data_IF_804388027019
#
_entry.id   IF_804388027019
#
_cell.length_a   1.000
_cell.length_b   1.000
_cell.length_c   1.000
_cell.angle_alpha   90.00
_cell.angle_beta   90.00
_cell.angle_gamma   90.00
#
_symmetry.space_group_name_H-M   'P 1'
#
loop_
_entity.id
_entity.type
_entity.pdbx_description
1 polymer ?
#
# COMPACT_ATOMS: atom_id res chain seq x y z
N UNK A 1 11.22 -3.01 11.41
CA UNK A 1 10.43 -4.09 11.62
C UNK A 1 9.55 -4.29 10.24
N UNK A 2 8.96 -5.88 10.24
CA UNK A 2 8.94 -6.09 9.07
C UNK A 2 8.37 -7.80 9.42
N UNK A 3 6.90 -7.49 9.41
CA UNK A 3 5.76 -8.63 10.37
C UNK A 3 5.08 -9.46 8.76
N UNK A 4 5.17 -10.58 8.92
CA UNK A 4 3.44 -11.48 8.61
C UNK A 4 2.75 -11.65 9.50
N UNK A 5 1.29 -11.28 8.91
CA UNK A 5 0.65 -11.35 9.57
C UNK A 5 -0.76 -12.29 9.41
N UNK A 6 -1.11 -13.56 9.46
CA UNK A 6 -2.19 -14.21 9.18
C UNK A 6 -3.81 -13.66 9.05
N UNK A 7 -4.28 -13.36 8.02
CA UNK A 7 -5.47 -12.53 8.33
C UNK A 7 -6.74 -13.38 7.29
N UNK A 8 -6.59 -13.63 6.71
CA UNK A 8 -7.54 -14.61 5.51
C UNK A 8 -7.14 -15.94 5.51
N UNK A 9 -7.96 -16.65 5.13
CA UNK A 9 -7.94 -18.49 4.18
C UNK A 9 -8.02 -17.96 3.23
N UNK A 10 -7.86 -19.22 1.97
CA UNK A 10 -7.73 -18.93 1.02
C UNK A 10 -9.43 -18.88 0.47
N UNK A 11 -10.44 -19.46 1.47
CA UNK A 11 -11.51 -19.27 0.49
C UNK A 11 -11.93 -18.04 1.23
N UNK A 12 -12.02 -17.23 2.00
CA UNK A 12 -12.26 -15.73 2.22
C UNK A 12 -10.88 -14.80 1.10
N UNK A 13 -9.92 -15.47 0.94
CA UNK A 13 -9.25 -14.53 -0.31
C UNK A 13 -10.38 -14.72 -1.51
N UNK A 14 -10.61 -15.66 -2.08
CA UNK A 14 -11.40 -15.95 -3.28
C UNK A 14 -12.47 -15.22 -3.43
N UNK A 15 -13.10 -15.13 -1.80
CA UNK A 15 -14.78 -14.03 -1.46
C UNK A 15 -13.94 -12.91 -2.11
N UNK A 16 -13.28 -12.21 -1.27
CA UNK A 16 -12.77 -11.13 -1.81
C UNK A 16 -12.55 -10.75 -2.84
N UNK A 17 -11.80 -12.06 -3.75
CA UNK A 17 -11.48 -11.58 -5.04
C UNK A 17 -12.78 -11.35 -5.67
N UNK A 18 -13.63 -12.40 -5.77
CA UNK A 18 -14.99 -12.74 -6.62
C UNK A 18 -15.81 -10.95 -6.15
N UNK A 19 -15.89 -10.31 -4.83
CA UNK A 19 -16.00 -9.15 -4.71
C UNK A 19 -16.12 -8.23 -5.48
N UNK A 20 -14.31 -7.94 -5.79
CA UNK A 20 -13.61 -7.14 -6.23
C UNK A 20 -13.85 -7.09 -7.94
N UNK A 21 -13.90 -8.31 -8.41
CA UNK A 21 -14.44 -8.67 -9.81
C UNK A 21 -15.48 -8.22 -9.65
N UNK A 22 -16.39 -8.38 -9.01
CA UNK A 22 -18.25 -7.75 -8.98
C UNK A 22 -17.91 -5.90 -9.08
N UNK A 23 -16.87 -5.16 -8.35
CA UNK A 23 -17.48 -4.09 -8.77
C UNK A 23 -16.53 -3.44 -9.71
N UNK A 24 -16.22 -4.50 -10.71
CA UNK A 24 -15.69 -3.44 -11.92
C UNK A 24 -15.87 -2.40 -12.07
N UNK A 25 -17.11 -1.72 -11.91
CA UNK A 25 -17.57 -0.88 -12.70
C UNK A 25 -17.18 0.87 -12.11
N UNK A 26 -16.53 0.57 -10.68
CA UNK A 26 -15.64 1.15 -9.82
C UNK A 26 -14.66 0.68 -10.05
N UNK A 27 -13.56 0.40 -10.99
CA UNK A 27 -12.32 0.39 -10.98
C UNK A 27 -11.81 1.40 -11.43
N UNK A 28 -10.29 1.92 -11.38
CA UNK A 28 -10.19 3.42 -11.18
C UNK A 28 -9.17 3.26 -12.16
N UNK A 29 -9.04 3.23 -13.63
CA UNK A 29 -7.59 2.57 -14.39
C UNK A 29 -6.57 3.81 -14.04
N UNK A 30 -5.14 2.95 -13.60
CA UNK A 30 -4.38 3.84 -13.46
C UNK A 30 -3.34 3.43 -14.90
N UNK A 31 -1.76 4.05 -14.49
CA UNK A 31 -0.87 3.24 -15.46
C UNK A 31 -0.94 3.66 -17.03
N UNK A 32 -0.68 3.66 -18.13
CA UNK A 32 -0.19 4.01 -19.47
C UNK A 32 -1.07 2.71 -19.74
N UNK A 33 -1.50 3.27 -21.37
CA UNK A 33 -1.97 1.74 -22.42
C UNK A 33 -1.21 0.48 -22.34
N UNK A 34 0.56 0.86 -21.85
CA UNK A 34 1.29 -0.55 -22.29
C UNK A 34 1.00 -1.23 -21.16
N UNK A 35 0.89 -0.12 -20.12
CA UNK A 35 1.02 -0.82 -18.51
C UNK A 35 -0.35 -0.87 -18.07
N UNK A 36 -1.10 -0.88 -17.93
CA UNK A 36 -2.63 -0.93 -17.63
C UNK A 36 -2.53 -1.31 -16.56
N UNK A 37 -3.12 -0.67 -14.45
CA UNK A 37 -3.43 -1.38 -13.62
C UNK A 37 -4.55 -0.95 -13.06
N UNK A 38 -5.10 -1.16 -12.33
CA UNK A 38 -6.50 -0.47 -11.85
C UNK A 38 -6.15 -0.37 -9.94
N UNK A 39 -6.89 0.76 -9.72
CA UNK A 39 -7.48 0.52 -8.19
C UNK A 39 -9.02 0.54 -7.55
N UNK A 40 -9.24 0.01 -6.75
CA UNK A 40 -10.23 -0.03 -5.98
C UNK A 40 -10.43 1.47 -4.75
N UNK A 41 -10.94 2.24 -4.74
CA UNK A 41 -10.20 3.36 -4.00
C UNK A 41 -9.68 4.35 -4.31
N UNK A 42 -9.22 5.39 -3.55
CA UNK A 42 -8.30 6.43 -3.82
C UNK A 42 -6.85 6.33 -3.31
N UNK A 43 -6.02 5.67 -4.00
CA UNK A 43 -4.53 5.78 -3.73
C UNK A 43 -3.76 7.18 -3.90
N UNK A 44 -3.37 7.59 -2.20
CA UNK A 44 -2.82 8.55 -1.90
C UNK A 44 -1.66 8.98 -2.40
N UNK A 45 -0.83 7.92 -2.71
CA UNK A 45 0.59 8.23 -4.14
C UNK A 45 0.39 8.63 -5.13
N UNK A 46 -0.87 8.35 -5.63
CA UNK A 46 -1.44 8.98 -7.20
C UNK A 46 -2.19 10.27 -7.09
N UNK A 47 -3.46 10.14 -5.83
CA UNK A 47 -4.27 10.89 -5.88
C UNK A 47 -4.45 12.14 -5.23
N UNK A 48 -3.47 12.04 -4.33
CA UNK A 48 -2.72 13.16 -3.18
C UNK A 48 -1.77 13.86 -3.84
N UNK A 49 -0.37 13.56 -4.62
CA UNK A 49 0.44 14.00 -4.83
C UNK A 49 0.38 14.44 -6.27
N UNK A 50 -0.35 14.01 -6.77
CA UNK A 50 -0.07 14.76 -8.45
C UNK A 50 -0.60 16.28 -8.56
N UNK A 51 0.41 16.62 -9.46
CA UNK A 51 0.26 18.27 -9.63
C UNK A 51 -0.33 18.50 -10.98
N UNK A 52 -0.55 17.46 -11.86
CA UNK A 52 -1.22 17.64 -13.66
C UNK A 52 -1.74 15.98 -13.30
N UNK A 53 -3.02 16.54 -13.83
CA UNK A 53 -4.07 16.98 -13.12
C UNK A 53 -4.21 17.11 -11.49
N UNK A 54 -4.51 17.85 -11.20
CA UNK A 54 -4.96 18.61 -10.11
C UNK A 54 -5.11 16.93 -8.59
N UNK A 55 -4.77 17.16 -7.71
CA UNK A 55 -5.06 16.46 -6.45
C UNK A 55 -6.72 15.97 -6.62
N UNK A 56 -7.04 14.93 -6.87
CA UNK A 56 -8.66 14.53 -6.36
C UNK A 56 -8.66 13.33 -5.41
N UNK A 57 -7.90 13.41 -4.56
CA UNK A 57 -7.23 12.39 -3.30
C UNK A 57 -9.01 12.59 -2.76
N UNK A 58 -9.76 13.74 -2.32
CA UNK A 58 -10.81 14.13 -1.75
C UNK A 58 -12.22 13.69 -2.58
N UNK A 59 -11.98 14.07 -3.28
CA UNK A 59 -13.21 13.68 -4.44
C UNK A 59 -13.04 12.48 -5.06
N UNK A 60 -12.25 11.30 -5.24
CA UNK A 60 -12.39 10.10 -5.19
C UNK A 60 -12.61 9.35 -3.92
N UNK A 61 -12.26 9.48 -3.03
CA UNK A 61 -12.33 8.94 -1.55
C UNK A 61 -14.06 9.07 -0.91
N UNK A 62 -14.57 10.26 -1.69
CA UNK A 62 -16.04 10.53 -0.91
C UNK A 62 -16.87 9.56 -2.02
N UNK A 63 -16.36 9.26 -3.45
CA UNK A 63 -16.91 8.43 -4.31
C UNK A 63 -16.92 6.86 -4.17
N UNK A 64 -15.52 6.24 -3.50
CA UNK A 64 -15.41 5.17 -3.28
C UNK A 64 -15.46 4.35 -2.01
N UNK A 65 -15.06 5.09 -1.16
CA UNK A 65 -14.89 5.02 0.22
C UNK A 65 -17.02 3.76 1.07
N UNK A 66 -17.97 4.60 0.07
CA UNK A 66 -19.20 4.15 0.50
C UNK A 66 -19.17 2.50 -0.32
N UNK A 67 -18.49 2.69 -1.22
CA UNK A 67 -18.57 1.33 -2.02
C UNK A 67 -17.52 0.21 -1.06
N UNK A 68 -16.94 0.95 -0.69
CA UNK A 68 -15.77 -0.02 -0.11
C UNK A 68 -16.40 -0.58 1.50
N UNK A 69 -16.73 0.50 2.37
CA UNK A 69 -17.58 0.12 3.09
C UNK A 69 -18.80 -1.07 3.13
N UNK A 70 -19.46 -0.56 2.09
CA UNK A 70 -20.63 -1.55 1.43
C UNK A 70 -20.15 -3.25 1.06
N UNK A 71 -19.44 -3.17 0.51
CA UNK A 71 -19.37 -4.74 0.27
C UNK A 71 -17.61 -5.54 1.33
N UNK A 72 -16.76 -4.86 1.64
CA UNK A 72 -15.95 -5.16 2.71
C UNK A 72 -15.95 -4.63 4.09
N UNK A 73 -17.10 -4.16 4.76
CA UNK A 73 -16.71 -4.31 5.88
C UNK A 73 -16.57 -4.89 7.07
N UNK A 74 -16.52 -6.54 6.37
CA UNK A 74 -15.96 -7.56 7.55
C UNK A 74 -14.43 -7.74 6.90
N UNK A 75 -13.90 -7.04 6.09
CA UNK A 75 -12.75 -7.35 5.80
C UNK A 75 -11.62 -6.76 6.39
N UNK A 76 -12.52 -5.01 6.94
CA UNK A 76 -12.03 -4.03 7.32
C UNK A 76 -11.98 -4.60 8.90
N UNK A 77 -13.16 -4.83 9.27
CA UNK A 77 -13.45 -4.93 11.18
C UNK A 77 -12.26 -6.28 11.66
N UNK A 78 -11.90 -7.11 10.54
CA UNK A 78 -11.02 -8.19 10.24
C UNK A 78 -9.38 -8.01 10.69
N UNK A 79 -9.14 -7.07 9.56
CA UNK A 79 -7.88 -6.17 9.19
C UNK A 79 -7.35 -4.97 10.90
N UNK A 80 -8.40 -4.09 10.71
CA UNK A 80 -8.44 -3.70 12.38
C UNK A 80 -8.09 -4.58 13.31
N UNK A 81 -9.01 -5.03 13.69
CA UNK A 81 -8.65 -6.05 14.49
C UNK A 81 -7.67 -7.14 14.62
N UNK A 82 -7.40 -7.74 13.42
CA UNK A 82 -5.50 -8.31 13.62
C UNK A 82 -4.36 -7.18 13.71
N UNK A 83 -4.18 -6.36 13.38
CA UNK A 83 -3.34 -5.01 13.03
C UNK A 83 -3.57 -4.13 14.85
N UNK A 84 -4.32 -4.36 15.58
CA UNK A 84 -4.70 -3.88 16.68
C UNK A 84 -4.26 -4.67 17.63
N UNK A 85 -4.24 -6.41 17.84
CA UNK A 85 -3.38 -7.53 18.70
C UNK A 85 -2.34 -7.49 18.43
N UNK A 86 -1.77 -7.45 17.15
CA UNK A 86 -0.56 -7.11 16.43
C UNK A 86 0.21 -6.08 17.26
N UNK A 87 0.01 -4.72 17.09
CA UNK A 87 0.29 -3.76 17.30
C UNK A 87 0.00 -3.06 18.77
N UNK A 88 -0.74 -4.10 19.73
CA UNK A 88 -0.93 -4.02 21.31
C UNK A 88 -1.64 -2.50 21.55
N UNK A 89 -2.24 -1.95 20.04
CA UNK A 89 -3.07 -0.34 20.49
C UNK A 89 -4.18 -0.50 19.49
N UNK A 90 -5.13 0.92 19.65
CA UNK A 90 -6.66 0.47 18.98
C UNK A 90 -6.21 0.70 18.12
N UNK A 91 -6.79 0.53 16.41
CA UNK A 91 -6.73 0.49 14.85
C UNK A 91 -8.02 1.21 14.44
N UNK A 92 -8.28 2.23 14.08
CA UNK A 92 -9.36 2.39 13.39
C UNK A 92 -9.01 3.42 12.04
N UNK A 93 -10.18 3.63 11.23
CA UNK A 93 -10.76 4.47 10.01
C UNK A 93 -10.71 5.95 10.71
N UNK A 94 -10.71 6.82 9.47
CA UNK A 94 -11.12 8.31 9.59
C UNK A 94 -11.96 8.24 8.03
N UNK A 95 -12.69 9.34 8.79
CA UNK A 95 -13.83 9.68 7.39
C UNK A 95 -13.35 10.15 6.38
N UNK A 96 -12.25 11.26 6.41
CA UNK A 96 -11.71 12.48 5.77
C UNK A 96 -10.58 11.40 5.43
N UNK A 97 -10.29 10.12 5.77
CA UNK A 97 -9.52 9.56 4.67
C UNK A 97 -9.97 8.40 3.40
N UNK A 98 -9.06 7.88 2.93
CA UNK A 98 -9.54 6.99 2.11
C UNK A 98 -8.82 5.51 3.01
N UNK A 99 -10.08 4.72 2.70
CA UNK A 99 -10.14 3.21 3.35
C UNK A 99 -8.88 2.53 2.61
N UNK A 100 -8.31 1.83 2.90
CA UNK A 100 -7.66 0.73 2.46
C UNK A 100 -7.94 0.36 1.45
N UNK A 101 -7.53 0.45 -0.16
CA UNK A 101 -7.78 0.25 -1.11
C UNK A 101 -7.26 -1.05 -1.81
N UNK A 102 -7.57 -1.16 -3.02
CA UNK A 102 -7.11 -2.77 -3.30
C UNK A 102 -6.36 -2.24 -4.95
N UNK A 103 -5.73 -2.93 -5.38
CA UNK A 103 -4.46 -2.74 -7.05
C UNK A 103 -5.05 -3.88 -7.12
N UNK A 104 -5.26 -3.76 -8.87
CA UNK A 104 -5.52 -4.98 -9.39
C UNK A 104 -4.51 -4.94 -10.47
N UNK A 105 -3.83 -5.62 -11.03
CA UNK A 105 -3.14 -5.92 -12.15
C UNK A 105 -3.78 -7.54 -12.81
N UNK A 106 -4.23 -7.43 -14.24
CA UNK A 106 -4.44 -8.54 -14.75
C UNK A 106 -3.72 -8.51 -16.05
N UNK A 107 -3.41 -10.23 -16.28
CA UNK A 107 -2.16 -10.74 -17.17
C UNK A 107 -1.49 -10.20 -17.82
N UNK A 108 -0.78 -9.89 -18.94
CA UNK A 108 0.64 -9.48 -19.34
C UNK A 108 0.51 -7.93 -18.06
N UNK A 109 -0.29 -7.65 -17.73
CA UNK A 109 0.22 -6.17 -17.11
C UNK A 109 0.66 -6.44 -15.59
N UNK A 110 0.86 -7.77 -15.54
CA UNK A 110 1.94 -7.97 -13.77
C UNK A 110 2.97 -7.87 -14.47
N UNK A 111 3.49 -6.85 -13.37
CA UNK A 111 4.80 -6.35 -13.59
C UNK A 111 6.02 -7.52 -13.54
N UNK A 112 6.82 -7.53 -14.63
CA UNK A 112 7.43 -8.31 -14.89
C UNK A 112 9.29 -7.16 -15.04
N UNK A 113 9.17 -6.51 -14.89
CA UNK A 113 10.02 -5.32 -14.42
C UNK A 113 10.18 -4.78 -12.88
N UNK A 114 10.85 -4.63 -12.31
CA UNK A 114 11.26 -3.60 -11.14
C UNK A 114 10.65 -2.38 -11.22
N UNK A 115 9.42 -2.21 -10.30
CA UNK A 115 8.87 -1.03 -10.21
C UNK A 115 9.66 0.19 -9.13
N UNK A 116 9.25 0.99 -9.23
CA UNK A 116 9.92 2.66 -8.47
C UNK A 116 10.53 1.82 -7.13
N UNK A 117 11.86 2.85 -6.42
CA UNK A 117 12.37 2.20 -5.30
C UNK A 117 11.67 3.39 -4.70
N UNK A 118 11.11 3.52 -3.59
CA UNK A 118 10.62 4.49 -2.23
C UNK A 118 10.15 4.09 -0.81
N UNK A 119 10.16 5.63 -0.48
CA UNK A 119 9.70 5.25 0.99
C UNK A 119 8.60 5.37 0.97
N UNK A 120 7.49 5.37 1.64
CA UNK A 120 5.79 5.91 2.08
C UNK A 120 5.76 7.03 2.75
N UNK A 121 5.65 7.56 2.00
CA UNK A 121 5.98 9.11 2.54
C UNK A 121 4.74 10.43 2.24
N UNK A 122 3.22 9.07 1.73
CA UNK A 122 1.94 9.86 1.66
C UNK A 122 1.13 10.67 2.24
N UNK A 123 1.82 10.73 3.85
CA UNK A 123 0.71 11.12 4.95
C UNK A 123 1.55 13.03 4.89
N UNK A 124 2.52 12.72 4.07
CA UNK A 124 2.98 14.30 4.07
C UNK A 124 1.90 15.22 2.95
N UNK A 125 1.44 14.54 2.09
CA UNK A 125 0.39 15.10 1.43
C UNK A 125 -1.12 15.29 1.41
N UNK A 126 -1.16 14.29 1.99
CA UNK A 126 -3.09 14.38 2.23
C UNK A 126 -3.55 15.14 3.07
N UNK A 127 -4.56 15.78 2.90
CA UNK A 127 -5.31 16.62 3.88
C UNK A 127 -5.75 15.82 5.20
N UNK A 128 -4.71 15.78 6.46
CA UNK A 128 -5.12 14.23 7.75
C UNK A 128 -5.98 15.63 8.34
N UNK A 129 -7.19 15.20 8.97
CA UNK A 129 -7.98 15.74 10.07
C UNK A 129 -7.41 16.25 10.64
N UNK A 130 -7.48 17.49 11.48
CA UNK A 130 -6.82 18.16 12.32
C UNK A 130 -6.64 17.42 13.97
N UNK A 131 -5.63 16.41 13.79
CA UNK A 131 -4.89 15.39 14.89
C UNK A 131 -3.62 16.34 15.29
N UNK A 132 -4.00 16.80 16.46
CA UNK A 132 -2.77 17.27 17.06
C UNK A 132 -1.66 17.09 17.82
N UNK A 133 -1.68 15.82 17.60
CA UNK A 133 -0.69 14.63 18.02
C UNK A 133 -0.74 13.44 17.31
N UNK A 134 -0.38 13.58 15.89
CA UNK A 134 0.51 12.59 14.81
C UNK A 134 1.65 12.26 14.90
N UNK A 135 1.96 10.99 15.42
CA UNK A 135 3.15 10.84 15.46
C UNK A 135 3.90 10.43 13.69
N UNK A 136 4.63 11.29 12.89
CA UNK A 136 5.24 10.99 11.81
C UNK A 136 6.44 10.17 11.82
N UNK A 137 6.93 9.64 12.92
CA UNK A 137 7.90 9.57 13.02
C UNK A 137 8.35 8.10 12.66
N UNK A 138 7.14 6.88 12.93
CA UNK A 138 7.09 5.49 12.59
C UNK A 138 5.75 5.46 11.99
N UNK A 139 5.60 5.80 10.21
CA UNK A 139 4.17 5.58 9.55
C UNK A 139 4.55 4.01 9.56
N UNK A 140 3.49 3.04 9.41
CA UNK A 140 3.14 1.76 9.08
C UNK A 140 2.91 2.01 7.08
N UNK A 141 2.90 0.63 6.97
CA UNK A 141 2.51 0.18 5.40
C UNK A 141 2.58 -1.17 5.86
N UNK A 142 1.19 -1.74 4.60
CA UNK A 142 0.88 -3.05 4.75
C UNK A 142 0.38 -3.01 3.26
N UNK A 143 1.00 -4.33 3.25
CA UNK A 143 -0.24 -5.58 1.85
C UNK A 143 -0.65 -6.42 2.54
N UNK A 144 -1.86 -6.91 1.92
CA UNK A 144 -2.71 -8.18 2.32
C UNK A 144 -2.55 -8.94 0.58
N UNK A 145 -1.70 -9.77 0.02
CA UNK A 145 -2.32 -10.41 -0.97
C UNK A 145 -3.80 -11.19 -0.85
N UNK A 146 -4.45 -10.77 -2.10
CA UNK A 146 -5.76 -11.67 -2.02
C UNK A 146 -5.59 -12.79 -3.49
N UNK A 147 -4.82 -12.44 -4.49
CA UNK A 147 -4.16 -12.94 -5.08
C UNK A 147 -3.21 -12.47 -5.80
N UNK A 148 -2.51 -13.84 -6.28
CA UNK A 148 -0.85 -13.59 -6.61
C UNK A 148 -0.88 -14.33 -8.37
N UNK A 149 -0.11 -13.76 -9.33
CA UNK A 149 0.05 -14.74 -10.44
C UNK A 149 1.29 -15.62 -10.12
N UNK A 150 1.22 -16.90 -11.28
CA UNK A 150 1.82 -18.02 -10.90
C UNK A 150 3.57 -17.77 -10.35
N UNK A 151 3.87 -16.85 -11.15
CA UNK A 151 5.09 -16.46 -10.07
C UNK A 151 5.29 -15.95 -8.82
N UNK A 152 4.11 -15.72 -8.08
CA UNK A 152 4.18 -15.36 -6.57
C UNK A 152 4.59 -13.61 -6.88
N UNK A 153 5.36 -13.29 -5.74
CA UNK A 153 5.03 -11.98 -5.59
C UNK A 153 6.05 -11.54 -4.46
N UNK A 154 6.18 -9.97 -4.32
CA UNK A 154 6.68 -10.16 -3.18
C UNK A 154 7.21 -8.38 -2.83
N UNK A 155 8.30 -8.30 -1.71
CA UNK A 155 8.50 -6.85 -1.67
C UNK A 155 9.99 -6.97 -1.21
N UNK A 156 11.26 -6.05 -2.33
CA UNK A 156 11.95 -5.99 -1.78
C UNK A 156 12.08 -4.81 -0.70
N UNK A 157 12.77 -4.89 -0.03
CA UNK A 157 13.22 -4.53 1.31
C UNK A 157 15.04 -3.77 0.82
N UNK A 158 15.40 -2.45 1.28
CA UNK A 158 16.69 -2.53 1.95
C UNK A 158 16.77 -1.88 3.00
N UNK A 159 18.48 -2.16 3.78
CA UNK A 159 18.34 -1.64 4.81
C UNK A 159 19.00 -0.18 4.91
N UNK A 160 18.35 0.99 4.39
CA UNK A 160 18.13 2.17 4.20
C UNK A 160 16.59 2.54 4.65
N UNK A 161 16.93 3.45 5.81
CA UNK A 161 15.57 4.42 6.06
C UNK A 161 15.61 6.11 5.36
N UNK A 162 14.63 6.29 5.78
CA UNK A 162 14.22 7.50 5.65
C UNK A 162 14.94 8.85 6.14
N UNK A 163 15.00 8.21 7.55
CA UNK A 163 15.49 9.17 8.25
C UNK A 163 17.33 9.25 7.89
N UNK A 164 17.81 8.32 8.02
CA UNK A 164 19.20 7.90 7.25
C UNK A 164 19.48 8.97 5.92
N UNK A 165 18.46 9.02 5.09
CA UNK A 165 18.42 9.76 3.56
C UNK A 165 18.39 11.38 3.78
N UNK A 166 17.58 11.86 5.03
CA UNK A 166 17.42 13.34 5.32
C UNK A 166 18.97 13.63 6.04
N UNK A 167 19.53 12.40 7.10
CA UNK A 167 20.67 13.12 7.53
C UNK A 167 22.05 13.19 6.79
N UNK A 168 22.07 12.33 5.86
CA UNK A 168 22.40 12.26 4.41
C UNK A 168 22.69 13.76 3.94
N UNK A 169 21.14 14.37 3.63
CA UNK A 169 21.01 15.47 2.66
C UNK A 169 21.48 16.66 3.49
N UNK A 170 21.19 16.28 5.23
CA UNK A 170 21.76 17.41 6.04
C UNK A 170 23.34 17.70 6.28
N UNK A 171 24.00 16.26 6.26
CA UNK A 171 25.57 16.56 6.36
C UNK A 171 26.01 16.89 4.93
N UNK A 172 25.56 16.73 3.75
CA UNK A 172 26.34 17.14 2.45
C UNK A 172 26.14 18.51 1.87
N UNK A 173 24.77 18.64 1.98
CA UNK A 173 24.07 19.39 1.30
C UNK A 173 23.48 19.38 0.04
N UNK A 174 23.63 17.83 -0.21
CA UNK A 174 23.56 17.04 -1.56
C UNK A 174 21.97 16.45 -1.74
N UNK A 175 21.67 16.11 -2.67
CA UNK A 175 20.07 15.07 -2.95
C UNK A 175 20.87 14.11 -3.29
N UNK A 176 20.80 13.03 -2.95
CA UNK A 176 21.63 11.65 -3.47
C UNK A 176 19.77 10.98 -3.74
N UNK A 177 19.49 10.44 -4.92
CA UNK A 177 18.12 9.47 -4.93
C UNK A 177 18.48 8.02 -4.44
N UNK A 178 17.68 7.80 -3.87
CA UNK A 178 17.44 6.69 -3.50
C UNK A 178 18.05 5.53 -4.59
N UNK A 179 17.86 5.51 -5.31
CA UNK A 179 18.17 4.61 -5.97
C UNK A 179 19.53 4.30 -6.03
N UNK A 180 20.57 5.67 -5.86
CA UNK A 180 21.93 5.75 -6.06
C UNK A 180 22.36 5.04 -4.51
N UNK A 181 21.50 5.64 -3.71
CA UNK A 181 22.07 5.49 -2.07
C UNK A 181 21.73 3.87 -1.93
N UNK A 182 20.64 3.11 -2.63
CA UNK A 182 19.97 1.89 -2.77
C UNK A 182 21.30 0.73 -2.82
N UNK A 183 22.62 1.40 -3.79
CA UNK A 183 23.69 0.41 -4.62
C UNK A 183 24.71 -0.04 -3.73
N UNK A 184 24.47 0.86 -2.37
CA UNK A 184 25.14 0.41 -1.56
C UNK A 184 25.04 -0.54 -0.51
N UNK A 185 23.52 -1.33 -0.22
CA UNK A 185 22.80 -1.21 0.77
C UNK A 185 22.34 -2.61 0.63
N UNK A 186 22.21 -3.50 1.10
CA UNK A 186 21.20 -4.53 1.25
C UNK A 186 19.99 -4.64 0.99
N UNK A 187 19.97 -5.79 -0.01
CA UNK A 187 18.98 -5.75 -0.46
C UNK A 187 18.19 -7.25 0.30
N UNK A 188 16.79 -6.88 0.76
CA UNK A 188 16.25 -8.45 0.94
C UNK A 188 15.13 -8.23 0.35
N UNK A 189 14.50 -9.91 0.17
CA UNK A 189 13.33 -10.39 -0.63
C UNK A 189 12.71 -10.80 0.09
N UNK A 190 10.97 -10.57 0.36
CA UNK A 190 9.82 -11.25 0.92
C UNK A 190 8.93 -11.35 0.25
N UNK A 191 8.60 -12.92 -0.32
CA UNK A 191 8.11 -13.18 -0.79
C UNK A 191 6.55 -13.11 0.01
N UNK A 192 5.19 -12.59 -0.47
CA UNK A 192 4.04 -12.74 -0.43
C UNK A 192 3.53 -14.40 -0.19
N UNK A 193 2.53 -14.22 0.33
CA UNK A 193 1.87 -15.55 0.82
C UNK A 193 -0.04 -14.63 0.86
N UNK A 194 -0.41 -15.71 0.18
CA UNK A 194 -1.99 -15.33 -0.11
C UNK A 194 -2.59 -15.23 1.27
N UNK A 195 -3.42 -13.96 1.46
CA UNK A 195 -4.37 -14.32 2.87
C UNK A 195 -3.18 -13.52 4.30
N UNK A 196 -2.02 -13.39 3.22
CA UNK A 196 -1.12 -13.19 4.95
C UNK A 196 -0.75 -11.84 5.06
N UNK A 197 -0.70 -10.91 5.54
CA UNK A 197 -0.27 -9.42 5.54
C UNK A 197 1.06 -8.75 5.67
N UNK A 198 1.62 -8.23 4.73
CA UNK A 198 2.94 -8.04 5.32
C UNK A 198 2.89 -6.69 5.74
N UNK A 199 3.29 -6.48 6.91
CA UNK A 199 3.26 -5.09 7.73
C UNK A 199 5.05 -4.75 7.69
N UNK A 200 5.15 -3.40 7.55
CA UNK A 200 6.78 -3.01 7.70
C UNK A 200 6.42 -1.04 7.94
N UNK A 201 7.64 -0.66 8.20
CA UNK A 201 7.88 0.77 8.93
C UNK A 201 7.62 1.57 7.15
N UNK A 202 6.73 2.15 7.12
CA UNK A 202 6.86 3.56 6.00
C UNK A 202 7.65 3.87 5.41
N UNK A 203 9.05 4.14 6.31
CA UNK A 203 10.63 4.91 6.07
C UNK A 203 11.42 3.66 6.12
N UNK A 204 10.75 2.85 5.67
CA UNK A 204 11.79 1.74 5.05
C UNK A 204 11.89 2.08 3.40
N UNK A 205 13.15 2.01 3.14
CA UNK A 205 13.01 2.01 1.17
C UNK A 205 12.80 0.42 1.13
N UNK A 206 11.59 0.44 0.32
CA UNK A 206 11.18 -0.69 -0.64
C UNK A 206 10.83 -0.59 -2.17
N UNK A 207 10.59 -1.94 -2.73
CA UNK A 207 10.29 -1.72 -3.99
C UNK A 207 9.17 -3.63 -4.14
N UNK A 208 7.97 -2.90 -4.97
CA UNK A 208 7.48 -4.18 -5.27
C UNK A 208 8.50 -5.08 -6.27
N UNK A 209 8.71 -6.41 -6.11
CA UNK A 209 8.87 -6.84 -6.77
C UNK A 209 8.82 -7.73 -7.70
N UNK A 210 9.24 -7.58 -9.00
CA UNK A 210 8.79 -7.93 -10.59
C UNK A 210 8.69 -10.05 -10.47
N UNK A 211 7.92 -10.19 -11.00
CA UNK A 211 7.80 -11.93 -11.45
C UNK A 211 8.41 -11.63 -12.71
N UNK A 212 9.25 -13.17 -12.73
CA UNK A 212 10.16 -13.38 -13.51
C UNK A 212 9.13 -13.30 -15.12
N UNK A 213 7.74 -13.88 -15.12
CA UNK A 213 7.20 -14.12 -16.56
C UNK A 213 5.47 -13.84 -16.18
N UNK A 214 4.83 -12.82 -16.89
CA UNK A 214 3.15 -12.75 -16.64
C UNK A 214 2.80 -13.92 -17.98
N UNK A 215 1.80 -14.12 -17.45
CA UNK A 215 0.74 -14.64 -18.57
C UNK A 215 -0.39 -14.12 -18.92
N UNK A 216 -1.17 -14.70 -19.72
CA UNK A 216 -2.41 -13.81 -19.68
C UNK A 216 -3.57 -13.65 -18.65
N UNK A 217 -3.26 -15.09 -17.92
CA UNK A 217 -4.85 -15.05 -17.33
C UNK A 217 -3.99 -15.08 -15.66
N UNK A 218 -2.65 -14.28 -15.64
CA UNK A 218 -2.11 -13.95 -14.47
C UNK A 218 -3.25 -12.87 -13.95
N UNK A 219 -3.09 -12.75 -12.44
CA UNK A 219 -3.96 -11.95 -11.95
C UNK A 219 -3.27 -11.31 -10.29
N UNK A 220 -2.93 -10.07 -9.80
CA UNK A 220 -2.40 -9.30 -8.62
C UNK A 220 -3.42 -9.16 -8.29
N UNK A 221 -3.88 -9.21 -7.11
CA UNK A 221 -4.80 -8.20 -6.24
C UNK A 221 -4.12 -8.19 -4.84
N UNK A 222 -4.00 -7.17 -4.66
CA UNK A 222 -3.79 -6.91 -3.23
C UNK A 222 -4.39 -5.74 -2.57
N UNK A 223 -4.87 -5.93 -1.37
CA UNK A 223 -5.48 -4.85 -0.48
C UNK A 223 -4.01 -3.70 0.61
N UNK A 224 -4.01 -2.64 0.10
CA UNK A 224 -2.88 -2.01 0.52
C UNK A 224 -3.41 -0.99 1.55
N UNK A 225 -2.52 -0.07 2.47
CA UNK A 225 -3.16 0.68 3.17
C UNK A 225 -1.62 1.31 3.96
N UNK A 226 -1.49 2.29 4.67
CA UNK A 226 -0.99 2.75 5.74
C UNK A 226 -1.65 3.18 6.67
N UNK A 227 -0.50 3.66 7.96
CA UNK A 227 -0.99 4.18 8.95
C UNK A 227 0.17 5.28 9.74
N UNK A 228 -0.77 5.88 10.41
CA UNK A 228 -0.41 6.77 11.85
C UNK A 228 -0.56 6.62 13.05
N UNK A 229 -0.05 6.88 13.85
CA UNK A 229 -0.17 7.01 15.48
C UNK A 229 -0.53 8.13 15.57
N UNK A 230 -1.59 8.44 15.90
CA UNK A 230 -2.57 9.39 16.29
C UNK A 230 -3.32 9.19 17.10
N UNK A 231 -3.32 10.47 18.60
CA UNK A 231 -4.11 10.35 19.85
C UNK A 231 -4.80 8.91 20.56
N UNK A 232 -3.49 8.33 20.69
CA UNK A 232 -3.45 7.29 21.05
C UNK A 232 -4.22 6.01 20.40
N UNK A 233 -4.44 5.86 19.07
CA UNK A 233 -4.54 4.65 18.43
C UNK A 233 -3.70 4.92 16.91
N UNK A 234 -3.44 3.66 16.03
CA UNK A 234 -3.29 4.14 14.75
C UNK A 234 -4.48 4.07 14.06
N UNK A 235 -4.05 5.50 13.05
CA UNK A 235 -5.56 5.68 11.91
C UNK A 235 -4.76 4.96 10.31
N UNK A 236 -5.15 4.12 9.95
CA UNK A 236 -5.41 3.27 9.25
C UNK A 236 -5.47 4.25 7.37
N UNK A 237 -5.23 4.09 6.50
CA UNK A 237 -5.91 4.66 5.72
C UNK A 237 -4.91 4.40 3.76
N UNK A 238 -5.35 4.69 2.85
CA UNK A 238 -4.72 4.51 1.54
C UNK A 238 -4.19 5.76 0.21
#
# INVERSE_FOLDING_TARGET
MFDAIPVLSSAECERVRQTVHALRSSWIARGSADYPFYTVGAASYIDAVSRTPPPRYSEILVETNPVLREHFHWLYARLMNKLSVHLQAVVRTADELALPGFHVWQGLSVPTSSLSVHFDLQYMSIPWPDVPRSDRSQPLSFTLPIALPRGGGGLNTWDLSYEEQAAHFQATGKFTPVEEMAKSRTRTFHPYTQGVLTLHSGHTLHQIAAVDQAYPDDERITLQGHGLYCDGAWTIYW
#
